data_IF_164462883005
#
_entry.id   IF_164462883005
#
_cell.length_a   1.000
_cell.length_b   1.000
_cell.length_c   1.000
_cell.angle_alpha   90.00
_cell.angle_beta   90.00
_cell.angle_gamma   90.00
#
_symmetry.space_group_name_H-M   'P 1'
#
loop_
_entity.id
_entity.type
_entity.pdbx_description
1 polymer ?
#
# COMPACT_ATOMS: atom_id res chain seq x y z
N UNK A 1 -50.86 0.41 -18.46
CA UNK A 1 -49.90 -0.21 -19.10
C UNK A 1 -49.21 -0.12 -17.68
N UNK A 2 -48.98 -1.00 -16.73
CA UNK A 2 -48.23 -0.99 -15.61
C UNK A 2 -46.51 -0.95 -16.06
N UNK A 3 -45.87 0.29 -15.57
CA UNK A 3 -44.69 -0.38 -15.96
C UNK A 3 -44.27 -0.75 -14.45
N UNK A 4 -43.53 -2.03 -15.24
CA UNK A 4 -42.57 -2.95 -13.86
C UNK A 4 -41.46 -2.28 -13.28
N UNK A 5 -41.43 -1.77 -12.80
CA UNK A 5 -39.95 -1.41 -11.84
C UNK A 5 -39.60 -2.78 -11.64
N UNK A 6 -38.56 -2.82 -12.72
CA UNK A 6 -37.58 -4.39 -12.19
C UNK A 6 -36.22 -3.45 -11.18
N UNK A 7 -35.99 -4.25 -9.85
CA UNK A 7 -35.10 -3.78 -8.83
C UNK A 7 -33.66 -3.66 -9.42
N UNK A 8 -33.31 -2.28 -9.49
CA UNK A 8 -31.70 -2.06 -9.93
C UNK A 8 -31.41 -2.67 -8.97
N UNK A 9 -29.93 -3.92 -9.20
CA UNK A 9 -29.53 -4.35 -8.62
C UNK A 9 -28.24 -3.22 -7.98
N UNK A 10 -28.50 -2.62 -6.68
CA UNK A 10 -26.89 -2.20 -6.24
C UNK A 10 -25.90 -3.04 -5.75
N UNK A 11 -25.15 -2.91 -6.57
CA UNK A 11 -23.93 -4.20 -6.70
C UNK A 11 -23.52 -3.45 -5.29
N UNK A 12 -23.71 -3.90 -3.93
CA UNK A 12 -23.11 -4.32 -2.59
C UNK A 12 -21.88 -4.32 -3.26
N UNK A 13 -21.08 -3.38 -1.51
CA UNK A 13 -19.78 -3.07 -2.02
C UNK A 13 -19.54 -5.09 -2.26
N UNK A 14 -18.34 -5.55 -3.08
CA UNK A 14 -17.85 -6.68 -3.53
C UNK A 14 -17.52 -7.39 -2.02
N UNK A 15 -18.45 -8.32 -1.84
CA UNK A 15 -18.31 -9.16 -0.96
C UNK A 15 -16.38 -10.40 -1.05
N UNK A 16 -15.45 -9.37 -0.02
CA UNK A 16 -14.57 -9.29 -0.41
C UNK A 16 -14.34 -11.44 -0.06
N UNK A 17 -13.48 -12.18 -0.40
CA UNK A 17 -13.23 -13.03 -0.13
C UNK A 17 -12.69 -13.49 1.26
N UNK A 18 -12.07 -12.67 1.92
CA UNK A 18 -11.01 -12.69 3.19
C UNK A 18 -11.35 -11.49 4.12
N UNK A 19 -11.03 -10.96 4.99
CA UNK A 19 -10.77 -9.81 5.68
C UNK A 19 -9.52 -9.03 5.15
N UNK A 20 -9.24 -7.71 5.09
CA UNK A 20 -8.21 -6.93 4.38
C UNK A 20 -7.13 -7.19 5.40
N UNK A 21 -7.41 -7.62 6.83
CA UNK A 21 -6.05 -8.00 7.67
C UNK A 21 -5.11 -9.12 7.66
N UNK A 22 -4.18 -8.37 7.63
CA UNK A 22 -2.40 -8.56 7.35
C UNK A 22 -1.41 -7.99 6.30
N UNK A 23 -0.34 -8.63 6.11
CA UNK A 23 0.35 -7.70 5.69
C UNK A 23 0.19 -7.85 3.75
N UNK A 24 0.49 -7.36 2.97
CA UNK A 24 0.25 -7.56 1.80
C UNK A 24 1.42 -6.66 1.13
N UNK A 25 2.47 -7.32 0.34
CA UNK A 25 3.54 -6.70 -0.61
C UNK A 25 3.60 -7.16 -2.36
N UNK A 26 3.79 -6.09 -2.71
CA UNK A 26 4.39 -6.14 -4.35
C UNK A 26 4.78 -7.40 -4.64
N UNK A 27 4.87 -7.44 -6.00
CA UNK A 27 5.40 -8.61 -6.76
C UNK A 27 7.23 -8.74 -6.17
N UNK A 28 7.77 -7.79 -6.06
CA UNK A 28 9.39 -7.88 -5.17
C UNK A 28 9.40 -8.50 -4.50
N UNK A 29 8.74 -8.67 -3.16
CA UNK A 29 9.23 -9.24 -2.31
C UNK A 29 10.05 -8.91 -1.35
N UNK A 30 10.32 -7.23 -1.07
CA UNK A 30 11.45 -6.95 -0.76
C UNK A 30 11.13 -5.63 0.60
N UNK A 31 10.12 -5.21 0.27
CA UNK A 31 9.47 -4.16 0.71
C UNK A 31 8.21 -4.62 1.71
N UNK A 32 8.42 -4.64 2.65
CA UNK A 32 7.43 -4.82 4.14
C UNK A 32 7.42 -3.79 4.85
N UNK A 33 6.26 -3.70 5.48
CA UNK A 33 5.97 -2.28 6.65
C UNK A 33 6.66 -3.49 7.83
N UNK A 34 6.68 -2.30 8.71
CA UNK A 34 7.22 -2.84 10.13
C UNK A 34 8.76 -2.20 10.52
N UNK A 35 9.77 -2.89 11.68
CA UNK A 35 10.35 -1.81 11.88
C UNK A 35 11.61 -2.32 10.85
N UNK A 36 11.68 -2.89 9.99
CA UNK A 36 12.59 -3.41 9.17
C UNK A 36 12.40 -2.29 7.88
N UNK A 37 11.76 -1.72 7.82
CA UNK A 37 11.60 -0.54 6.66
C UNK A 37 11.75 0.61 7.74
N UNK A 38 10.91 1.25 8.97
CA UNK A 38 10.50 2.49 9.57
C UNK A 38 11.58 1.79 11.17
N UNK A 39 12.35 2.57 11.26
CA UNK A 39 12.62 2.31 12.79
C UNK A 39 12.16 3.55 13.64
N UNK A 40 11.12 3.21 14.69
CA UNK A 40 10.78 4.24 14.81
C UNK A 40 11.47 4.68 16.35
N UNK A 41 12.67 3.90 17.26
CA UNK A 41 13.40 4.48 18.19
C UNK A 41 14.41 5.60 17.50
N UNK A 42 15.13 5.12 16.02
CA UNK A 42 15.72 5.97 15.67
C UNK A 42 15.36 7.22 15.05
N UNK A 43 13.95 6.67 14.13
CA UNK A 43 13.47 7.79 13.65
C UNK A 43 14.21 7.65 11.68
N UNK A 44 14.50 6.70 11.57
CA UNK A 44 15.11 6.12 10.25
C UNK A 44 14.81 5.61 9.39
N UNK A 45 14.32 5.53 7.98
CA UNK A 45 14.03 4.89 6.97
C UNK A 45 15.02 3.86 6.40
N UNK A 46 14.93 2.35 6.44
CA UNK A 46 15.98 1.42 5.91
C UNK A 46 15.39 0.78 4.52
N UNK A 47 15.98 1.10 3.84
CA UNK A 47 16.18 0.52 2.41
C UNK A 47 16.10 -0.51 1.91
N UNK A 48 15.16 -1.14 0.87
CA UNK A 48 14.81 -2.70 1.04
C UNK A 48 15.96 -2.96 0.00
N UNK A 49 16.01 -4.41 -0.11
CA UNK A 49 17.01 -4.79 -1.66
C UNK A 49 16.46 -4.38 -2.76
N UNK A 50 15.21 -3.63 -2.86
CA UNK A 50 14.10 -4.12 -4.37
C UNK A 50 13.18 -2.96 -4.18
N UNK A 51 12.69 -1.94 -5.30
CA UNK A 51 11.72 -1.48 -5.07
C UNK A 51 10.31 -2.15 -5.13
N UNK A 52 9.37 -1.74 -4.20
CA UNK A 52 8.19 -2.48 -4.04
C UNK A 52 7.21 -1.60 -2.97
N UNK A 53 6.14 -2.11 -2.73
CA UNK A 53 4.77 -1.40 -1.46
C UNK A 53 4.44 -2.52 -0.98
N UNK A 54 4.24 -1.80 0.40
CA UNK A 54 3.41 -3.00 1.14
C UNK A 54 2.91 -2.23 2.26
N UNK A 55 1.59 -2.28 2.40
CA UNK A 55 0.23 -2.41 3.36
C UNK A 55 0.14 -3.12 4.23
N UNK A 56 -0.10 -2.87 5.82
CA UNK A 56 -0.42 -4.13 6.62
C UNK A 56 -1.94 -3.42 7.83
N UNK A 57 -2.82 -3.93 7.45
CA UNK A 57 -4.27 -3.95 8.13
C UNK A 57 -4.04 -4.57 9.38
N UNK A 58 -4.91 -4.06 10.34
CA UNK A 58 -5.63 -4.58 11.25
C UNK A 58 -7.13 -4.45 11.32
N UNK A 59 -7.38 -5.79 11.86
CA UNK A 59 -9.15 -5.44 12.59
C UNK A 59 -9.48 -4.51 13.14
N UNK A 60 -8.66 -3.87 13.84
CA UNK A 60 -9.05 -2.81 14.53
C UNK A 60 -9.17 -1.31 13.80
N UNK A 61 -8.80 -1.46 13.07
CA UNK A 61 -9.00 -0.37 12.17
C UNK A 61 -7.49 0.42 11.74
N UNK A 62 -6.30 -0.10 12.20
CA UNK A 62 -5.18 0.27 11.97
C UNK A 62 -4.87 0.53 11.07
N UNK A 63 -3.45 0.69 10.01
CA UNK A 63 -2.91 0.71 8.95
C UNK A 63 -1.52 1.12 9.21
N UNK A 64 -0.41 0.66 8.09
CA UNK A 64 0.79 0.88 7.96
C UNK A 64 1.17 0.94 6.09
N UNK A 65 1.86 2.10 5.97
CA UNK A 65 2.29 1.97 4.34
C UNK A 65 3.63 2.00 4.46
N UNK A 66 4.44 1.70 3.43
CA UNK A 66 5.69 1.40 3.26
C UNK A 66 6.00 1.06 1.70
N UNK A 67 6.92 2.22 1.07
CA UNK A 67 6.78 2.32 -0.32
C UNK A 67 8.39 2.69 -0.55
N UNK A 68 8.77 1.80 -1.54
CA UNK A 68 9.86 2.32 -1.86
C UNK A 68 10.24 1.91 -3.52
N UNK A 69 10.66 3.31 -4.34
CA UNK A 69 10.29 3.72 -5.85
C UNK A 69 11.47 4.19 -6.02
N UNK A 70 12.06 3.76 -7.37
CA UNK A 70 13.19 4.27 -8.27
C UNK A 70 12.08 5.11 -9.61
N UNK A 71 12.79 6.00 -9.67
CA UNK A 71 12.38 7.16 -10.64
C UNK A 71 13.44 7.14 -11.62
N UNK A 72 13.13 6.66 -13.01
CA UNK A 72 14.04 6.67 -14.04
C UNK A 72 14.47 8.16 -14.89
N UNK A 73 15.21 9.06 -14.90
CA UNK A 73 15.56 9.73 -15.82
C UNK A 73 16.31 9.56 -17.04
N UNK A 74 14.80 9.47 -18.35
CA UNK A 74 15.62 8.85 -19.90
C UNK A 74 16.43 9.78 -20.18
N UNK A 75 16.11 11.59 -20.15
CA UNK A 75 17.18 12.23 -20.78
C UNK A 75 18.63 12.19 -20.13
N UNK A 76 18.82 11.92 -18.84
CA UNK A 76 20.33 11.96 -18.11
C UNK A 76 20.15 10.47 -17.30
N UNK A 77 20.86 9.66 -17.70
CA UNK A 77 20.05 8.06 -17.42
C UNK A 77 20.98 7.66 -15.96
N UNK A 78 22.69 8.54 -15.84
CA UNK A 78 23.53 9.34 -14.57
C UNK A 78 22.37 9.39 -13.21
N UNK A 79 21.20 9.94 -13.76
CA UNK A 79 20.56 11.01 -12.58
C UNK A 79 19.24 10.01 -12.25
N UNK A 80 19.18 8.62 -11.73
CA UNK A 80 18.35 8.34 -11.30
C UNK A 80 17.46 9.44 -10.31
N UNK A 81 16.42 8.86 -9.48
CA UNK A 81 15.91 8.92 -8.32
C UNK A 81 15.42 7.81 -7.56
N UNK A 82 15.61 8.09 -6.06
CA UNK A 82 14.97 7.07 -5.00
C UNK A 82 14.01 7.52 -4.30
N UNK A 83 12.66 7.45 -3.56
CA UNK A 83 11.75 7.61 -2.48
C UNK A 83 11.73 6.72 -2.17
N UNK A 84 11.71 6.36 -0.66
CA UNK A 84 11.49 5.47 0.39
C UNK A 84 10.17 6.53 1.17
N UNK A 85 9.00 6.51 1.45
CA UNK A 85 7.92 7.10 2.27
C UNK A 85 7.24 5.58 3.37
N UNK A 86 6.85 5.87 4.20
CA UNK A 86 6.33 5.54 4.94
C UNK A 86 5.23 6.56 5.80
N UNK A 87 4.11 5.58 6.15
CA UNK A 87 2.94 6.24 7.10
C UNK A 87 2.14 5.33 8.02
N UNK A 88 1.43 5.68 9.15
CA UNK A 88 0.67 4.81 9.44
C UNK A 88 -0.68 5.33 10.19
N UNK A 89 -1.53 4.66 10.87
CA UNK A 89 -2.79 5.69 11.40
C UNK A 89 -4.07 4.46 11.26
N UNK A 90 -5.12 4.97 10.56
CA UNK A 90 -6.36 4.64 10.89
C UNK A 90 -6.82 4.41 9.18
N UNK A 91 -7.76 3.34 8.99
CA UNK A 91 -8.31 3.62 7.38
C UNK A 91 -10.02 2.97 7.94
N UNK A 92 -10.58 3.30 7.13
CA UNK A 92 -11.61 3.34 6.84
C UNK A 92 -12.22 2.80 5.67
N UNK A 93 -13.28 1.74 5.46
CA UNK A 93 -14.31 1.64 4.61
C UNK A 93 -15.77 1.69 3.84
N UNK A 94 -15.94 3.00 3.47
CA UNK A 94 -16.48 3.57 3.56
C UNK A 94 -17.95 2.76 2.48
N UNK A 95 -19.13 2.77 2.73
CA UNK A 95 -20.25 1.79 1.80
C UNK A 95 -20.27 2.28 0.41
N UNK A 96 -19.59 2.76 -0.16
CA UNK A 96 -19.37 3.41 -1.77
C UNK A 96 -18.27 2.70 -2.19
N UNK A 97 -17.32 1.46 -1.52
CA UNK A 97 -16.72 0.31 -1.84
C UNK A 97 -14.74 1.12 -1.95
N UNK A 98 -15.06 2.22 -1.12
CA UNK A 98 -13.88 2.97 -1.44
C UNK A 98 -12.66 2.47 -0.17
N UNK A 99 -11.40 2.81 0.05
CA UNK A 99 -10.82 2.35 1.21
C UNK A 99 -10.05 3.74 1.24
N UNK A 100 -9.73 4.55 2.67
CA UNK A 100 -9.38 5.78 3.10
C UNK A 100 -8.47 5.21 3.95
N UNK A 101 -7.11 5.55 3.71
CA UNK A 101 -6.14 5.71 4.89
C UNK A 101 -5.71 7.07 5.46
N UNK A 102 -6.02 6.95 6.89
CA UNK A 102 -5.96 8.43 7.45
C UNK A 102 -4.23 8.79 8.33
N UNK A 103 -3.55 9.28 7.95
CA UNK A 103 -2.01 9.04 8.55
C UNK A 103 -1.85 9.82 9.87
N UNK A 104 -1.40 9.54 10.80
CA UNK A 104 -1.25 10.29 12.08
C UNK A 104 -0.10 11.56 11.77
N UNK A 105 -0.37 12.59 11.63
CA UNK A 105 -0.15 13.54 10.78
C UNK A 105 1.81 14.27 10.86
N UNK A 106 2.16 13.76 12.25
CA UNK A 106 3.70 13.25 12.78
C UNK A 106 4.23 12.52 12.63
N UNK A 107 4.05 11.20 12.04
CA UNK A 107 4.65 10.45 12.53
C UNK A 107 5.33 10.27 10.87
N UNK A 108 4.28 10.12 9.94
CA UNK A 108 5.10 10.20 8.66
C UNK A 108 6.30 10.55 8.05
N UNK A 109 6.98 9.74 6.97
CA UNK A 109 8.67 9.48 6.83
C UNK A 109 8.98 10.09 5.43
N UNK A 110 9.46 11.04 4.30
CA UNK A 110 10.11 10.35 3.47
C UNK A 110 11.00 10.69 3.38
N UNK A 111 11.80 10.09 2.51
CA UNK A 111 13.37 9.92 2.20
C UNK A 111 13.52 10.16 0.75
N UNK A 112 13.69 11.37 0.08
CA UNK A 112 14.24 11.21 -1.11
C UNK A 112 15.25 11.23 -1.47
N UNK A 113 15.91 10.33 -2.32
CA UNK A 113 17.55 10.73 -2.98
C UNK A 113 17.45 10.92 -4.38
N UNK A 114 17.93 12.25 -4.69
CA UNK A 114 18.34 13.16 -6.10
C UNK A 114 19.68 12.93 -6.25
N UNK A 115 20.74 12.53 -6.11
CA UNK A 115 22.24 12.80 -6.26
C UNK A 115 22.90 13.71 -7.07
N UNK A 116 21.97 14.16 -8.22
CA UNK A 116 21.85 15.50 -9.88
C UNK A 116 21.68 16.88 -9.01
N UNK A 117 20.50 16.37 -7.69
CA UNK A 117 20.41 17.97 -7.65
C UNK A 117 21.08 18.36 -5.96
N UNK A 118 21.00 17.18 -5.15
CA UNK A 118 21.65 16.99 -3.89
C UNK A 118 22.83 16.50 -3.24
N UNK A 119 23.62 16.60 -2.68
CA UNK A 119 24.75 15.72 -1.86
C UNK A 119 24.85 14.74 -1.36
N UNK A 120 23.48 14.72 -0.45
CA UNK A 120 22.68 13.86 0.64
C UNK A 120 20.88 13.99 -0.19
N UNK A 121 20.68 12.66 0.57
CA UNK A 121 19.19 12.40 0.72
C UNK A 121 18.72 13.47 1.24
N UNK A 122 17.29 14.03 1.17
CA UNK A 122 16.67 14.92 2.25
C UNK A 122 15.44 13.49 2.59
N UNK A 123 15.53 14.12 4.09
CA UNK A 123 14.52 13.36 4.77
C UNK A 123 13.50 14.62 5.13
N UNK A 124 12.38 14.19 5.28
CA UNK A 124 11.29 15.23 5.76
C UNK A 124 9.75 14.44 6.37
N UNK A 125 9.42 15.18 7.06
CA UNK A 125 7.95 14.72 7.84
C UNK A 125 7.20 14.58 6.12
N UNK A 126 6.10 13.14 6.62
CA UNK A 126 5.49 13.34 5.36
C UNK A 126 3.80 12.95 6.46
N UNK A 127 3.31 13.61 5.07
CA UNK A 127 1.28 13.29 6.12
C UNK A 127 0.51 13.69 4.67
N UNK A 128 -0.18 12.91 4.52
CA UNK A 128 -0.97 12.79 3.30
C UNK A 128 -1.96 11.62 3.05
N UNK A 129 -3.25 11.84 3.16
CA UNK A 129 -4.46 10.94 3.01
C UNK A 129 -4.92 10.45 1.62
N UNK A 130 -4.31 9.11 1.83
CA UNK A 130 -4.28 8.27 0.60
C UNK A 130 -5.94 7.75 0.80
N UNK A 131 -6.13 7.69 -1.37
CA UNK A 131 -7.71 7.00 -1.34
C UNK A 131 -7.80 6.43 -2.05
N UNK A 132 -7.90 5.54 -2.36
CA UNK A 132 -7.97 4.16 -2.99
C UNK A 132 -9.88 3.72 -3.56
N UNK A 133 -10.08 4.37 -4.57
CA UNK A 133 -11.42 4.54 -5.06
C UNK A 133 -12.09 3.05 -5.07
N UNK A 134 -11.47 2.19 -5.35
CA UNK A 134 -12.11 0.73 -5.09
C UNK A 134 -10.90 -0.10 -4.41
N UNK A 135 -11.18 -0.79 -3.86
CA UNK A 135 -10.30 -2.28 -3.32
C UNK A 135 -11.16 -3.43 -3.15
N UNK A 136 -10.02 -4.12 -4.03
CA UNK A 136 -11.34 -6.12 -3.85
C UNK A 136 -9.41 -7.20 -3.26
N UNK A 137 -10.56 -8.49 -2.95
CA UNK A 137 -9.30 -9.67 -3.01
C UNK A 137 -9.87 -11.00 -3.76
N UNK A 138 -9.09 -10.92 -3.99
CA UNK A 138 -9.23 -12.20 -5.56
C UNK A 138 -8.54 -13.18 -5.31
N UNK A 139 -8.21 -14.42 -5.58
CA UNK A 139 -7.86 -15.91 -5.65
C UNK A 139 -6.92 -15.44 -6.24
N UNK A 140 -5.69 -15.82 -6.55
CA UNK A 140 -4.71 -16.27 -7.02
C UNK A 140 -3.77 -17.48 -7.29
N UNK A 141 -4.23 -18.98 -7.48
CA UNK A 141 -4.41 -20.12 -7.21
C UNK A 141 -2.91 -20.44 -7.89
N UNK A 142 -2.76 -20.05 -9.26
CA UNK A 142 -1.53 -20.03 -10.25
C UNK A 142 -0.08 -19.58 -9.17
N UNK A 143 -0.09 -18.53 -8.89
CA UNK A 143 0.93 -17.99 -8.07
C UNK A 143 1.04 -18.87 -6.44
N UNK A 144 -0.03 -18.69 -5.98
CA UNK A 144 -0.23 -20.03 -4.36
C UNK A 144 0.37 -21.18 -4.94
N UNK A 145 0.19 -21.98 -5.79
CA UNK A 145 0.73 -23.13 -6.56
C UNK A 145 2.40 -23.13 -6.18
N UNK A 146 2.80 -22.06 -7.57
CA UNK A 146 4.03 -21.44 -7.76
C UNK A 146 5.10 -21.39 -6.63
N UNK A 147 4.67 -20.58 -5.73
CA UNK A 147 5.74 -19.83 -4.82
C UNK A 147 5.57 -20.64 -3.35
N UNK A 148 4.68 -21.10 -3.36
CA UNK A 148 3.78 -21.49 -1.92
C UNK A 148 3.48 -20.40 -0.85
N UNK A 149 3.04 -19.61 -1.42
CA UNK A 149 2.59 -18.39 -0.53
C UNK A 149 1.02 -18.63 -0.56
N UNK A 150 0.66 -17.61 0.24
CA UNK A 150 -0.83 -16.99 0.45
C UNK A 150 -1.65 -17.13 -0.80
N UNK A 151 -2.76 -17.43 -1.07
CA UNK A 151 -3.69 -17.60 -2.45
C UNK A 151 -4.54 -16.33 -2.85
N UNK A 152 -3.88 -15.28 -1.71
CA UNK A 152 -5.09 -13.86 -1.92
C UNK A 152 -4.21 -12.61 -2.29
N UNK A 153 -4.67 -12.27 -3.53
CA UNK A 153 -4.32 -10.83 -4.24
C UNK A 153 -4.94 -9.53 -3.85
N UNK A 154 -4.76 -8.69 -3.48
CA UNK A 154 -5.22 -7.52 -2.85
C UNK A 154 -5.20 -6.55 -4.14
N UNK A 155 -6.15 -6.22 -5.03
CA UNK A 155 -5.88 -5.10 -6.03
C UNK A 155 -6.70 -3.71 -5.85
N UNK A 156 -5.88 -2.46 -5.71
CA UNK A 156 -6.08 -1.59 -5.20
C UNK A 156 -6.44 -0.60 -6.55
N UNK A 157 -7.43 0.63 -6.53
CA UNK A 157 -7.66 1.63 -7.30
C UNK A 157 -7.06 2.96 -7.00
N UNK A 158 -6.70 3.48 -7.84
CA UNK A 158 -6.04 5.02 -7.04
C UNK A 158 -7.57 5.61 -7.07
N UNK A 159 -7.44 7.32 -6.44
CA UNK A 159 -7.85 8.26 -6.31
C UNK A 159 -8.83 7.86 -8.10
N UNK A 160 -8.22 8.18 -8.69
CA UNK A 160 -8.51 8.74 -10.56
C UNK A 160 -8.74 7.23 -10.94
N UNK A 161 -9.52 6.22 -10.43
CA UNK A 161 -9.59 4.83 -10.58
C UNK A 161 -8.64 3.92 -11.73
N UNK A 162 -7.15 4.71 -11.66
CA UNK A 162 -6.50 3.77 -12.39
C UNK A 162 -5.45 2.24 -11.43
N UNK A 163 -5.27 1.62 -11.66
CA UNK A 163 -5.40 0.03 -11.36
C UNK A 163 -3.84 0.26 -10.01
N UNK A 164 -3.75 0.48 -9.24
CA UNK A 164 -2.45 -0.08 -8.66
C UNK A 164 -1.57 -1.09 -8.84
N UNK A 165 -0.37 -1.25 -8.62
CA UNK A 165 0.12 -2.20 -8.43
C UNK A 165 -0.22 -3.60 -7.43
N UNK A 166 -0.77 -5.13 -7.82
CA UNK A 166 -1.27 -6.14 -7.66
C UNK A 166 -0.13 -5.98 -5.95
N UNK A 167 -1.11 -6.47 -4.71
CA UNK A 167 -0.29 -6.55 -3.61
C UNK A 167 -0.39 -7.92 -3.46
N UNK A 168 0.11 -8.84 -2.67
CA UNK A 168 -0.13 -10.59 -2.17
C UNK A 168 -0.09 -10.93 -0.64
N UNK A 169 -0.59 -11.22 -0.56
CA UNK A 169 -0.59 -11.44 1.68
C UNK A 169 0.44 -13.09 1.77
N UNK A 170 1.20 -11.58 2.27
CA UNK A 170 2.51 -12.33 2.69
C UNK A 170 2.57 -12.99 4.37
N UNK A 171 1.84 -12.24 5.44
CA UNK A 171 1.51 -12.49 6.68
C UNK A 171 -0.21 -12.34 6.95
N UNK A 172 -1.07 -13.70 7.47
CA UNK A 172 -2.05 -13.12 7.98
C UNK A 172 -2.04 -12.17 9.19
N UNK A 173 -1.00 -12.37 10.19
CA UNK A 173 -0.53 -10.99 11.03
C UNK A 173 -0.15 -10.01 10.46
N UNK A 174 -0.67 -8.56 10.54
CA UNK A 174 -0.14 -7.45 10.22
C UNK A 174 1.61 -7.00 10.92
N UNK A 175 2.17 -6.51 9.82
CA UNK A 175 3.37 -6.30 10.24
C UNK A 175 3.73 -4.78 10.74
N UNK A 176 3.63 -3.97 11.68
CA UNK A 176 3.33 -2.81 11.65
C UNK A 176 4.36 -2.27 12.67
N UNK A 177 4.97 -1.05 12.95
CA UNK A 177 5.09 -0.31 13.75
C UNK A 177 3.83 0.02 15.12
N UNK A 178 4.06 -0.05 16.46
CA UNK A 178 2.72 0.89 17.05
C UNK A 178 2.25 1.67 17.01
N UNK A 179 0.98 1.71 16.54
CA UNK A 179 0.16 2.60 16.10
C UNK A 179 -1.00 3.33 17.25
#
# INVERSE_FOLDING_TARGET
ILLSLLPQSHKTAAANITSLTGTWTSKSWAVFTGPDFYNSTSGRLIEPKLTGFSYSFTDDGYFEEAIYITISNPRKPSCPKALLQYQHGTYTLPPNGSLVLHPIAIDGRQLLSDSCTFKRAVYAKFNATEVFKQWEITEDGYRAELEQISPYRLNLWRWDGAPANPLYRVDSKPRMNPT
#
